data_IF_168620827970
#
_entry.id   IF_168620827970
#
_cell.length_a   1.000
_cell.length_b   1.000
_cell.length_c   1.000
_cell.angle_alpha   90.00
_cell.angle_beta   90.00
_cell.angle_gamma   90.00
#
_symmetry.space_group_name_H-M   'P 1'
#
loop_
_entity.id
_entity.type
_entity.pdbx_description
1 polymer ?
#
# COMPACT_ATOMS: atom_id res chain seq x y z
N UNK A 1 -1.51 5.21 -18.32
CA UNK A 1 -1.72 6.15 -17.10
C UNK A 1 -1.26 5.91 -15.98
N UNK A 2 -0.65 6.37 -15.57
CA UNK A 2 -0.04 5.31 -13.94
C UNK A 2 -0.49 6.09 -13.27
N UNK A 3 -0.83 4.75 -12.20
CA UNK A 3 -1.08 4.50 -10.92
C UNK A 3 -0.96 5.32 -9.88
N UNK A 4 -2.24 5.58 -9.15
CA UNK A 4 -1.85 6.87 -7.91
C UNK A 4 -1.55 6.21 -6.59
N UNK A 5 -0.95 5.94 -5.93
CA UNK A 5 -0.75 4.99 -4.49
C UNK A 5 -1.16 6.22 -3.11
N UNK A 6 -1.35 5.90 -2.26
CA UNK A 6 -2.07 6.77 -0.80
C UNK A 6 -1.97 6.15 0.15
N UNK A 7 -1.10 6.58 1.43
CA UNK A 7 -1.33 5.63 2.85
C UNK A 7 -1.85 6.46 3.90
N UNK A 8 -3.05 6.38 4.73
CA UNK A 8 -2.73 7.06 5.65
C UNK A 8 -3.04 5.87 6.83
N UNK A 9 -2.68 7.03 8.18
CA UNK A 9 -2.33 6.19 9.08
C UNK A 9 -3.64 6.84 10.31
N UNK A 10 -3.34 5.77 11.18
CA UNK A 10 -4.70 6.91 12.27
C UNK A 10 -3.50 6.03 13.61
N UNK A 11 -3.76 7.22 14.56
CA UNK A 11 -3.36 7.56 15.89
C UNK A 11 -2.95 6.73 16.49
N UNK A 12 -4.18 5.48 16.56
CA UNK A 12 -4.41 4.15 17.72
C UNK A 12 -4.35 2.94 17.02
N UNK A 13 -3.57 3.18 15.62
CA UNK A 13 -3.54 1.84 15.04
C UNK A 13 -2.26 1.83 14.52
N UNK A 14 -1.52 0.55 14.52
CA UNK A 14 -0.46 0.07 13.52
C UNK A 14 -0.93 -0.31 12.54
N UNK A 15 0.02 0.35 11.34
CA UNK A 15 -0.45 -0.29 10.21
C UNK A 15 -1.12 1.07 9.09
N UNK A 16 -1.33 0.77 8.07
CA UNK A 16 -1.35 1.77 7.33
C UNK A 16 -2.92 1.38 6.55
N UNK A 17 -3.78 2.44 5.94
CA UNK A 17 -4.73 2.09 5.17
C UNK A 17 -4.19 2.42 3.60
N UNK A 18 -4.33 1.14 2.81
CA UNK A 18 -3.40 1.27 1.65
C UNK A 18 -4.53 1.76 0.62
N UNK A 19 -4.06 2.74 -0.21
CA UNK A 19 -4.95 2.78 -1.62
C UNK A 19 -4.15 2.68 -2.55
N UNK A 20 -5.15 2.05 -3.94
CA UNK A 20 -4.24 2.12 -5.33
C UNK A 20 -5.72 2.90 -6.68
N UNK A 21 -5.29 3.11 -7.07
CA UNK A 21 -6.22 3.96 -8.41
C UNK A 21 -5.71 3.35 -9.96
N UNK A 22 -5.87 3.45 -10.92
CA UNK A 22 -5.51 3.31 -12.06
C UNK A 22 -6.84 3.29 -13.03
N UNK A 23 -6.65 4.98 -13.70
CA UNK A 23 -8.34 4.55 -14.26
C UNK A 23 -9.14 4.81 -13.73
N UNK A 24 -10.35 4.02 -14.30
CA UNK A 24 -11.60 3.63 -13.05
C UNK A 24 -11.87 2.86 -12.19
N UNK A 25 -10.78 1.76 -12.11
CA UNK A 25 -10.18 1.34 -11.44
C UNK A 25 -9.26 1.75 -9.76
N UNK A 26 -9.76 1.39 -8.76
CA UNK A 26 -9.34 1.74 -7.50
C UNK A 26 -9.81 0.45 -6.40
N UNK A 27 -9.01 0.42 -5.68
CA UNK A 27 -9.02 -0.50 -4.46
C UNK A 27 -8.60 0.08 -2.94
N UNK A 28 -8.65 -0.70 -2.32
CA UNK A 28 -7.99 -0.07 -0.76
C UNK A 28 -7.64 -1.10 0.27
N UNK A 29 -7.21 -1.30 1.01
CA UNK A 29 -6.96 -2.27 2.09
C UNK A 29 -6.13 -1.71 3.28
N UNK A 30 -6.29 -2.28 4.54
CA UNK A 30 -5.38 -1.61 5.44
C UNK A 30 -4.46 -3.13 5.29
N UNK A 31 -3.18 -2.66 5.89
CA UNK A 31 -1.55 -3.07 5.83
C UNK A 31 -1.19 -3.39 7.08
N UNK A 32 -1.49 -3.96 8.15
CA UNK A 32 -0.81 -4.11 9.46
C UNK A 32 0.87 -4.02 9.30
N UNK A 33 2.28 -3.97 10.21
CA UNK A 33 3.55 -3.64 10.13
C UNK A 33 3.90 -4.90 9.21
N UNK A 34 3.56 -5.98 9.29
CA UNK A 34 4.07 -7.34 9.11
C UNK A 34 4.04 -7.24 7.36
N UNK A 35 2.21 -6.91 7.29
CA UNK A 35 2.02 -6.69 5.64
C UNK A 35 2.93 -5.78 5.08
N UNK A 36 3.28 -4.35 5.49
CA UNK A 36 3.74 -3.35 5.12
C UNK A 36 5.27 -3.76 4.74
N UNK A 37 5.99 -4.46 5.66
CA UNK A 37 7.19 -5.23 5.08
C UNK A 37 7.72 -6.05 4.15
N UNK A 38 6.45 -6.75 4.23
CA UNK A 38 6.67 -7.88 2.82
C UNK A 38 6.11 -7.43 2.03
N UNK A 39 4.89 -6.07 1.71
CA UNK A 39 4.91 -5.58 0.55
C UNK A 39 6.62 -4.63 -0.07
N UNK A 40 7.17 -4.07 0.93
CA UNK A 40 8.24 -3.33 0.64
C UNK A 40 9.12 -4.46 0.03
N UNK A 41 9.66 -5.66 0.41
CA UNK A 41 10.29 -6.59 0.10
C UNK A 41 10.02 -7.13 -1.09
N UNK A 42 8.72 -7.51 -1.45
CA UNK A 42 8.13 -8.17 -2.59
C UNK A 42 8.30 -6.57 -3.89
N UNK A 43 8.41 -5.44 -3.46
CA UNK A 43 8.66 -4.79 -4.47
C UNK A 43 9.94 -4.72 -4.88
N UNK A 44 11.46 -4.62 -4.13
CA UNK A 44 12.12 -3.68 -3.77
C UNK A 44 13.07 -5.40 -4.43
N UNK A 45 12.48 -7.30 -4.83
CA UNK A 45 13.07 -8.64 -4.94
C UNK A 45 12.88 -7.94 -6.89
N UNK A 46 11.59 -7.74 -7.09
CA UNK A 46 11.34 -6.99 -7.99
C UNK A 46 11.59 -6.22 -9.21
N UNK A 47 12.48 -4.89 -8.35
CA UNK A 47 12.83 -3.90 -9.55
C UNK A 47 14.04 -4.39 -8.91
N UNK A 48 14.82 -5.34 -8.63
CA UNK A 48 16.35 -5.48 -8.97
C UNK A 48 16.88 -5.48 -10.03
#
# INVERSE_FOLDING_TARGET
>A
MNATFNAVTYPDTEGVYFAVARGDWSFAMFLNPEEIIQLKEVIENATR
#
